data_IF_096169572965
#
_entry.id   IF_096169572965
#
_cell.length_a   1.000
_cell.length_b   1.000
_cell.length_c   1.000
_cell.angle_alpha   90.00
_cell.angle_beta   90.00
_cell.angle_gamma   90.00
#
_symmetry.space_group_name_H-M   'P 1'
#
loop_
_entity.id
_entity.type
_entity.pdbx_description
1 polymer ?
#
# COMPACT_ATOMS: atom_id res chain seq x y z
N UNK A 1 -1.22 -32.54 33.20
CA UNK A 1 -2.57 -32.21 32.25
C UNK A 1 -2.08 -31.07 31.77
N UNK A 2 -1.50 -31.65 30.49
CA UNK A 2 -0.94 -30.22 29.32
C UNK A 2 -1.84 -29.28 28.26
N UNK A 3 -2.33 -28.28 28.88
CA UNK A 3 -2.73 -27.53 27.62
C UNK A 3 -1.81 -27.21 26.50
N UNK A 4 -2.45 -26.67 25.44
CA UNK A 4 -1.92 -26.43 24.24
C UNK A 4 -1.18 -25.37 23.78
N UNK A 5 0.38 -25.24 22.92
CA UNK A 5 0.87 -24.13 22.51
C UNK A 5 0.13 -23.81 21.35
N UNK A 6 -0.45 -22.59 21.77
CA UNK A 6 -1.04 -21.88 20.16
C UNK A 6 -0.73 -20.64 20.32
N UNK A 7 0.49 -20.38 20.31
CA UNK A 7 1.32 -18.62 19.69
C UNK A 7 1.58 -18.89 18.41
N UNK A 8 0.29 -19.33 17.65
CA UNK A 8 0.42 -18.53 16.14
C UNK A 8 0.63 -17.07 15.85
N UNK A 9 1.36 -16.81 14.66
CA UNK A 9 2.44 -15.48 14.41
C UNK A 9 0.83 -14.57 14.70
N UNK A 10 0.81 -13.89 15.67
CA UNK A 10 -0.26 -12.74 15.94
C UNK A 10 0.21 -11.52 14.82
N UNK A 11 -0.51 -11.98 13.48
CA UNK A 11 -0.96 -11.06 12.71
C UNK A 11 -0.84 -9.56 13.82
N UNK A 12 0.20 -8.79 13.34
CA UNK A 12 0.53 -7.42 13.98
C UNK A 12 -0.47 -6.91 12.87
N UNK A 13 -1.77 -6.48 13.24
CA UNK A 13 -2.96 -5.52 12.55
C UNK A 13 -2.22 -3.97 12.82
N UNK A 14 -1.80 -3.30 12.51
CA UNK A 14 -1.14 -1.92 12.22
C UNK A 14 -2.73 -1.25 12.35
N UNK A 15 -2.99 -1.01 13.60
CA UNK A 15 -4.05 -0.32 14.33
C UNK A 15 -3.73 1.31 13.49
N UNK A 16 -4.71 1.66 12.60
CA UNK A 16 -4.90 3.03 12.40
C UNK A 16 -3.76 4.00 11.37
N UNK A 17 -3.31 3.11 10.59
CA UNK A 17 -2.37 3.67 9.71
C UNK A 17 -3.65 3.50 8.47
N UNK A 18 -5.11 4.14 8.30
CA UNK A 18 -5.39 4.27 6.57
C UNK A 18 -4.97 4.67 5.80
N UNK A 19 -3.83 4.02 4.65
CA UNK A 19 -3.69 3.85 3.91
C UNK A 19 -5.09 3.86 2.90
N UNK A 20 -4.94 5.44 2.53
CA UNK A 20 -6.44 6.12 2.07
C UNK A 20 -6.23 5.72 0.45
N UNK A 21 -5.63 4.66 -0.36
CA UNK A 21 -5.12 4.54 -1.84
C UNK A 21 -4.66 3.34 -2.36
N UNK A 22 -4.49 2.35 -0.88
CA UNK A 22 -4.44 0.80 -1.39
C UNK A 22 -4.88 0.24 -2.09
N UNK A 23 -5.87 0.35 -1.89
CA UNK A 23 -7.61 -0.55 -2.61
C UNK A 23 -7.41 -0.03 -4.08
N UNK A 24 -6.80 1.31 -3.99
CA UNK A 24 -6.88 1.99 -5.95
C UNK A 24 -5.63 2.16 -6.64
N UNK A 25 -4.85 2.10 -5.82
CA UNK A 25 -3.31 2.34 -6.84
C UNK A 25 -2.74 0.81 -6.55
N UNK A 26 -2.24 0.45 -8.18
CA UNK A 26 -1.40 -0.83 -8.12
C UNK A 26 0.29 -0.33 -7.70
N UNK A 27 0.31 -0.34 -6.06
CA UNK A 27 1.24 -0.25 -5.52
C UNK A 27 2.49 -1.49 -5.78
N UNK A 28 2.16 -2.52 -6.43
CA UNK A 28 3.18 -3.14 -6.55
C UNK A 28 4.27 -2.91 -8.12
N UNK A 29 3.60 -1.93 -8.95
CA UNK A 29 4.20 -1.16 -9.81
C UNK A 29 4.92 -0.29 -9.97
N UNK A 30 5.24 0.68 -8.82
CA UNK A 30 6.02 1.58 -8.57
C UNK A 30 6.72 1.81 -6.92
N UNK A 31 5.94 0.61 -6.31
CA UNK A 31 6.75 0.88 -4.98
C UNK A 31 7.25 -0.46 -4.34
N UNK A 32 8.40 -0.93 -3.54
CA UNK A 32 8.78 -1.85 -3.17
C UNK A 32 8.26 -2.29 -1.77
N UNK A 33 7.37 -3.52 -1.39
CA UNK A 33 7.09 -4.17 -0.15
C UNK A 33 8.24 -4.76 0.71
N UNK A 34 8.40 -3.86 2.31
CA UNK A 34 9.59 -4.35 3.11
C UNK A 34 8.60 -5.00 4.00
N UNK A 35 8.72 -6.04 4.46
CA UNK A 35 8.13 -6.46 5.76
C UNK A 35 8.73 -6.00 6.86
N UNK A 36 8.73 -5.58 8.20
CA UNK A 36 8.66 -4.67 9.03
C UNK A 36 9.93 -6.19 9.52
N UNK A 37 9.79 -6.75 9.36
CA UNK A 37 11.21 -8.03 10.15
C UNK A 37 12.07 -7.56 9.24
N UNK A 38 12.30 -7.30 8.13
CA UNK A 38 13.40 -6.37 7.24
C UNK A 38 13.67 -4.98 7.34
N UNK A 39 13.26 -4.31 7.87
CA UNK A 39 13.18 -2.99 8.33
C UNK A 39 14.41 -2.81 8.83
N UNK A 40 15.03 -3.51 9.38
CA UNK A 40 16.79 -3.81 9.88
C UNK A 40 17.94 -3.64 8.67
N UNK A 41 17.71 -4.29 7.77
CA UNK A 41 17.86 -4.30 6.42
C UNK A 41 17.48 -3.53 5.25
N UNK A 42 16.66 -2.47 5.77
CA UNK A 42 16.15 -1.99 4.58
C UNK A 42 17.60 -1.25 3.58
N UNK A 43 18.70 -0.88 3.71
CA UNK A 43 19.62 -0.34 2.97
C UNK A 43 20.37 -1.34 2.24
N UNK A 44 20.19 -2.58 2.73
CA UNK A 44 20.35 -3.71 2.04
C UNK A 44 19.36 -4.18 0.58
N UNK A 45 18.39 -4.15 1.32
CA UNK A 45 17.07 -3.97 0.14
C UNK A 45 17.31 -2.92 -0.74
N UNK A 46 17.48 -1.92 -0.78
CA UNK A 46 17.70 -0.61 -1.62
C UNK A 46 19.02 -1.11 -2.48
N UNK A 47 19.99 -1.80 -1.79
CA UNK A 47 21.19 -1.85 -2.78
C UNK A 47 21.31 -3.21 -3.50
N UNK A 48 20.32 -4.08 -3.39
CA UNK A 48 19.81 -4.57 -4.14
C UNK A 48 18.84 -4.59 -5.12
N UNK A 49 18.61 -3.61 -5.52
CA UNK A 49 17.30 -2.99 -6.46
C UNK A 49 18.47 -2.37 -7.50
N UNK A 50 18.37 -3.38 -8.70
CA UNK A 50 19.22 -3.12 -10.31
C UNK A 50 18.68 -1.85 -10.64
N UNK A 51 19.60 -1.38 -11.53
CA UNK A 51 19.23 -0.01 -12.73
C UNK A 51 17.94 -0.81 -13.19
N UNK A 52 17.80 -1.77 -13.61
CA UNK A 52 16.39 -2.12 -14.67
C UNK A 52 14.96 -2.18 -13.63
N UNK A 53 15.62 -2.75 -12.54
CA UNK A 53 14.53 -2.72 -11.57
C UNK A 53 13.93 -1.26 -10.92
N UNK A 54 14.57 -0.42 -10.97
CA UNK A 54 14.94 1.16 -10.30
C UNK A 54 13.83 1.68 -11.48
N UNK A 55 14.43 1.25 -12.89
CA UNK A 55 13.71 2.12 -13.79
C UNK A 55 12.18 1.65 -14.20
N UNK A 56 12.10 0.56 -14.41
CA UNK A 56 10.47 -0.17 -13.58
C UNK A 56 9.55 0.18 -13.01
N UNK A 57 10.49 0.11 -12.05
CA UNK A 57 9.33 1.55 -10.51
C UNK A 57 9.46 2.60 -10.89
N UNK A 58 10.61 3.56 -11.34
CA UNK A 58 10.24 5.14 -11.82
C UNK A 58 8.88 4.79 -13.61
N UNK A 59 8.84 4.10 -14.20
CA UNK A 59 8.31 4.42 -15.14
C UNK A 59 6.58 4.12 -14.35
N UNK A 60 6.87 3.27 -14.10
CA UNK A 60 5.39 2.69 -12.94
C UNK A 60 4.72 3.93 -12.09
N UNK A 61 5.98 4.77 -11.53
CA UNK A 61 5.76 5.78 -10.54
C UNK A 61 5.07 6.85 -11.90
N UNK A 62 5.53 6.92 -13.22
CA UNK A 62 5.61 8.28 -14.20
C UNK A 62 4.25 7.61 -14.68
N UNK A 63 3.58 6.48 -14.90
CA UNK A 63 2.16 6.09 -14.85
C UNK A 63 1.48 6.73 -13.94
N UNK A 64 1.48 6.54 -12.69
CA UNK A 64 0.41 6.67 -11.91
C UNK A 64 0.97 8.48 -11.50
N UNK A 65 1.69 8.94 -11.54
CA UNK A 65 2.08 10.33 -11.05
C UNK A 65 0.81 11.07 -10.84
N UNK A 66 -0.19 11.04 -11.86
CA UNK A 66 -1.80 11.83 -11.66
C UNK A 66 -2.28 11.51 -10.67
N UNK A 67 -2.51 10.62 -10.50
CA UNK A 67 -3.11 10.21 -8.91
C UNK A 67 -2.89 10.88 -7.46
N UNK A 68 -1.33 11.25 -7.84
CA UNK A 68 -1.09 12.21 -6.31
C UNK A 68 -0.76 13.60 -6.74
N UNK A 69 -1.65 13.92 -7.74
CA UNK A 69 -1.90 15.30 -8.21
C UNK A 69 -3.38 16.26 -7.79
N UNK A 70 -3.56 17.17 -6.94
CA UNK A 70 -4.65 17.81 -6.48
C UNK A 70 -5.46 18.19 -7.71
N UNK A 71 -4.75 19.52 -8.01
CA UNK A 71 -5.48 19.82 -8.98
C UNK A 71 -5.64 19.34 -10.64
N UNK A 72 -6.87 19.54 -10.71
CA UNK A 72 -7.95 19.12 -11.71
C UNK A 72 -7.33 19.60 -13.43
N UNK A 73 -6.89 20.76 -12.98
CA UNK A 73 -6.60 21.86 -14.38
C UNK A 73 -4.81 21.40 -14.60
N UNK A 74 -4.44 20.40 -14.05
CA UNK A 74 -3.44 19.48 -14.61
C UNK A 74 -3.36 18.19 -14.56
N UNK A 75 -4.67 17.56 -14.67
CA UNK A 75 -5.04 16.47 -14.98
C UNK A 75 -5.31 15.10 -13.49
N UNK A 76 -5.39 16.11 -12.42
CA UNK A 76 -5.16 15.92 -11.30
C UNK A 76 -6.17 14.61 -11.16
N UNK A 77 -6.14 13.28 -10.09
CA UNK A 77 -6.77 12.25 -9.87
C UNK A 77 -7.29 12.15 -8.45
N UNK A 78 -5.89 12.26 -7.92
CA UNK A 78 -5.97 11.91 -6.30
C UNK A 78 -7.49 12.64 -5.57
N UNK A 79 -8.49 13.23 -5.98
CA UNK A 79 -10.01 13.71 -5.32
C UNK A 79 -10.70 12.84 -5.66
N UNK A 80 -10.38 12.31 -7.08
CA UNK A 80 -11.60 10.94 -7.37
C UNK A 80 -10.53 9.68 -6.95
N UNK A 81 -9.57 9.21 -7.01
CA UNK A 81 -8.88 8.05 -5.75
C UNK A 81 -9.52 7.72 -4.72
N UNK A 82 -9.18 9.36 -3.88
CA UNK A 82 -9.48 9.49 -2.90
C UNK A 82 -11.24 9.16 -2.58
N UNK A 83 -12.15 9.75 -3.25
CA UNK A 83 -13.53 9.26 -3.58
C UNK A 83 -14.12 8.27 -3.54
N UNK A 84 -13.45 7.28 -4.35
CA UNK A 84 -13.71 5.88 -4.39
C UNK A 84 -12.83 4.98 -3.44
N UNK A 85 -11.57 5.58 -2.96
CA UNK A 85 -11.43 4.66 -1.21
C UNK A 85 -12.33 4.87 -0.68
N UNK A 86 -13.02 6.19 -0.13
CA UNK A 86 -13.65 6.27 0.87
C UNK A 86 -15.50 5.26 0.52
N UNK A 87 -15.73 5.00 -1.07
CA UNK A 87 -16.70 4.72 -1.37
C UNK A 87 -16.73 3.02 -0.93
N UNK A 88 -15.61 2.50 -1.60
CA UNK A 88 -14.71 1.21 -0.82
C UNK A 88 -14.95 0.89 0.49
N UNK A 89 -14.78 1.40 1.29
CA UNK A 89 -14.62 1.67 2.75
C UNK A 89 -16.11 1.49 3.51
N UNK A 90 -16.70 2.53 2.53
CA UNK A 90 -18.34 2.73 3.27
C UNK A 90 -18.91 1.22 2.92
N UNK A 91 -18.38 0.98 1.75
CA UNK A 91 -19.75 -0.56 1.22
C UNK A 91 -18.97 -1.93 2.17
N UNK A 92 -17.45 -1.88 2.63
CA UNK A 92 -17.07 -2.40 3.67
C UNK A 92 -17.27 -2.62 4.93
N UNK A 93 -17.76 -1.54 5.35
CA UNK A 93 -18.44 -1.02 6.77
C UNK A 93 -19.44 -1.75 6.84
N UNK A 94 -20.53 -1.78 5.68
CA UNK A 94 -22.03 -2.27 5.75
C UNK A 94 -21.93 -3.48 5.53
N UNK A 95 -21.05 -3.91 4.88
CA UNK A 95 -20.89 -5.38 5.04
C UNK A 95 -20.39 -6.27 6.25
N UNK A 96 -19.74 -5.49 7.10
CA UNK A 96 -19.62 -5.72 8.09
C UNK A 96 -20.02 -5.82 9.27
N UNK A 97 -21.55 -4.97 9.32
CA UNK A 97 -22.48 -4.87 9.80
C UNK A 97 -24.07 -5.78 10.19
N UNK A 98 -23.74 -6.14 8.55
CA UNK A 98 -24.92 -6.93 8.68
C UNK A 98 -24.16 -8.53 7.96
#
# INVERSE_FOLDING_TARGET
MNGPPNGGPRSVQSDRVLYSLWDVLPYERFSVRVSRHNLHRLLEVLDAITPEQLRRLQDGMAEQHRAFVWQPELGGLAYNHTLTSLHHRLLNMWTAIF
#
